data_IF_971739074215
#
_entry.id   IF_971739074215
#
_cell.length_a   1.000
_cell.length_b   1.000
_cell.length_c   1.000
_cell.angle_alpha   90.00
_cell.angle_beta   90.00
_cell.angle_gamma   90.00
#
_symmetry.space_group_name_H-M   'P 1'
#
loop_
_entity.id
_entity.type
_entity.pdbx_description
1 polymer ?
#
# COMPACT_ATOMS: atom_id res chain seq x y z
N UNK A 1 -18.74 23.77 11.19
CA UNK A 1 -18.99 22.92 12.56
C UNK A 1 -18.44 23.94 13.44
N UNK A 2 -19.22 23.74 14.22
CA UNK A 2 -18.96 24.82 15.99
C UNK A 2 -18.17 23.97 16.39
N UNK A 3 -17.24 25.34 16.87
CA UNK A 3 -15.93 24.81 17.48
C UNK A 3 -16.20 24.30 19.13
N UNK A 4 -15.61 23.19 19.62
CA UNK A 4 -16.24 22.59 20.63
C UNK A 4 -14.75 22.13 21.46
N UNK A 5 -14.99 22.46 22.98
CA UNK A 5 -13.52 22.75 23.53
C UNK A 5 -13.47 21.36 25.16
N UNK A 6 -12.79 20.55 24.66
CA UNK A 6 -12.58 19.20 25.74
C UNK A 6 -11.44 19.78 26.60
N UNK A 7 -11.63 19.26 28.03
CA UNK A 7 -10.37 19.54 28.76
C UNK A 7 -9.29 18.13 28.66
N UNK A 8 -8.15 18.22 28.75
CA UNK A 8 -7.44 17.71 28.53
C UNK A 8 -6.67 17.35 29.88
N UNK A 9 -6.52 15.43 30.41
CA UNK A 9 -6.14 15.72 31.82
C UNK A 9 -4.62 16.04 31.85
N UNK A 10 -4.35 16.33 32.47
CA UNK A 10 -2.58 16.55 32.50
C UNK A 10 -2.68 17.16 34.08
N UNK A 11 -1.29 16.42 34.58
CA UNK A 11 -0.43 16.68 35.77
C UNK A 11 -0.33 18.31 36.21
N UNK A 12 -0.42 18.99 35.21
CA UNK A 12 0.18 20.29 35.55
C UNK A 12 -0.46 21.15 34.36
N UNK A 13 -1.20 22.47 34.83
CA UNK A 13 -2.26 23.40 34.63
C UNK A 13 -3.72 22.69 33.30
N UNK A 14 -4.46 23.60 33.37
CA UNK A 14 -5.75 23.36 32.54
C UNK A 14 -5.71 23.46 31.20
N UNK A 15 -5.62 22.81 30.35
CA UNK A 15 -5.43 22.81 29.12
C UNK A 15 -6.64 22.12 28.24
N UNK A 16 -7.37 22.77 27.30
CA UNK A 16 -8.20 22.12 26.11
C UNK A 16 -8.07 22.13 25.22
N UNK A 17 -8.44 21.26 24.30
CA UNK A 17 -8.31 20.91 22.99
C UNK A 17 -9.79 20.98 22.60
N UNK A 18 -9.49 21.72 21.05
CA UNK A 18 -10.40 21.78 20.24
C UNK A 18 -11.00 20.57 19.24
N UNK A 19 -12.08 20.56 18.70
CA UNK A 19 -12.39 19.75 18.10
C UNK A 19 -12.30 20.23 16.37
N UNK A 20 -11.27 21.83 16.35
CA UNK A 20 -11.03 21.91 15.27
C UNK A 20 -8.80 22.49 15.41
N UNK A 21 -8.30 21.71 16.34
CA UNK A 21 -7.17 21.19 16.32
C UNK A 21 -6.56 21.86 17.31
N UNK A 22 -7.13 23.24 17.67
CA UNK A 22 -6.33 24.52 18.74
C UNK A 22 -6.00 23.78 20.02
N UNK A 23 -5.25 24.38 20.77
CA UNK A 23 -4.98 24.46 22.15
C UNK A 23 -4.98 25.48 22.83
N UNK A 24 -6.12 25.36 24.33
CA UNK A 24 -5.93 26.68 24.75
C UNK A 24 -5.58 25.99 26.59
N UNK A 25 -4.69 27.35 27.14
CA UNK A 25 -4.68 27.00 28.51
C UNK A 25 -5.33 27.93 29.37
N UNK A 26 -5.37 28.48 30.45
CA UNK A 26 -6.44 28.98 31.50
C UNK A 26 -5.34 29.44 32.33
N UNK A 27 -4.89 30.32 32.43
CA UNK A 27 -3.67 31.17 33.72
C UNK A 27 -4.49 31.85 34.74
N UNK A 28 -4.44 31.58 35.69
CA UNK A 28 -5.05 31.86 36.75
C UNK A 28 -4.72 33.04 37.82
N UNK A 29 -3.86 33.78 37.13
CA UNK A 29 -3.27 35.15 37.97
C UNK A 29 -3.80 36.43 37.31
N UNK A 30 -4.65 36.18 36.48
CA UNK A 30 -5.10 37.51 35.58
C UNK A 30 -6.42 37.30 35.45
N UNK A 31 -7.47 36.17 36.07
CA UNK A 31 -8.69 35.85 35.36
C UNK A 31 -9.06 34.77 34.76
N UNK A 32 -10.05 34.51 34.46
CA UNK A 32 -10.22 32.87 33.80
C UNK A 32 -10.19 33.12 31.86
N UNK A 33 -9.28 34.30 31.31
CA UNK A 33 -9.49 33.77 30.09
C UNK A 33 -8.55 33.33 29.64
N UNK A 34 -8.68 32.34 28.76
CA UNK A 34 -8.11 31.32 28.25
C UNK A 34 -7.15 31.66 26.87
N UNK A 35 -5.77 31.62 27.03
CA UNK A 35 -4.82 31.79 25.61
C UNK A 35 -4.31 30.54 25.28
N UNK A 36 -4.54 31.07 23.64
CA UNK A 36 -4.44 30.05 22.50
C UNK A 36 -2.93 29.66 22.57
N UNK A 37 -2.71 28.73 22.72
CA UNK A 37 -1.12 28.27 22.30
C UNK A 37 -1.03 27.81 21.15
N UNK A 38 0.07 28.36 20.66
CA UNK A 38 0.43 27.88 18.88
C UNK A 38 0.86 26.89 18.60
N UNK A 39 1.42 25.93 19.67
CA UNK A 39 2.45 24.79 19.34
C UNK A 39 3.85 25.71 18.59
N UNK A 40 4.10 24.19 18.08
CA UNK A 40 5.40 24.13 16.92
C UNK A 40 4.91 23.17 15.99
N UNK A 41 6.18 22.87 14.84
CA UNK A 41 5.91 22.25 13.60
C UNK A 41 6.95 21.31 14.01
N UNK A 42 6.98 20.14 13.95
CA UNK A 42 8.43 18.44 14.01
C UNK A 42 8.78 18.94 12.35
N UNK A 43 10.02 18.32 12.65
CA UNK A 43 10.59 18.32 11.47
C UNK A 43 10.13 17.52 10.36
N UNK A 44 9.20 16.49 10.76
CA UNK A 44 7.94 15.69 9.57
C UNK A 44 7.33 16.56 9.61
N UNK A 45 6.65 17.95 10.03
CA UNK A 45 5.80 18.77 9.58
C UNK A 45 4.60 18.23 10.51
N UNK A 46 4.63 17.65 11.25
CA UNK A 46 3.52 17.56 12.15
C UNK A 46 3.13 18.58 13.37
N UNK A 47 2.14 19.35 13.64
CA UNK A 47 1.50 20.14 15.18
C UNK A 47 2.43 19.20 16.08
N UNK A 48 2.87 20.20 16.95
CA UNK A 48 2.95 19.90 18.04
C UNK A 48 2.81 20.54 19.34
N UNK A 49 2.33 20.49 20.79
CA UNK A 49 2.31 21.16 21.46
C UNK A 49 3.47 20.29 22.75
N UNK A 50 3.53 21.25 23.73
CA UNK A 50 4.14 20.81 25.11
C UNK A 50 3.49 21.03 25.86
N UNK A 51 2.77 19.68 27.05
CA UNK A 51 1.49 19.46 27.81
C UNK A 51 2.53 18.94 29.23
N UNK A 52 2.89 19.52 30.20
CA UNK A 52 3.36 19.14 31.68
C UNK A 52 4.54 18.71 31.24
N UNK A 53 5.34 19.30 30.52
CA UNK A 53 7.28 18.65 30.01
C UNK A 53 6.91 18.08 28.99
N UNK A 54 5.79 17.50 28.69
CA UNK A 54 5.88 16.03 27.78
C UNK A 54 5.04 16.90 26.11
N UNK A 55 6.16 16.17 25.09
CA UNK A 55 5.64 16.85 23.45
C UNK A 55 4.82 15.88 23.70
N UNK A 56 3.40 16.06 22.39
CA UNK A 56 1.88 15.77 21.72
C UNK A 56 1.87 16.17 21.06
N UNK A 57 1.60 15.38 19.90
CA UNK A 57 0.95 15.62 18.55
C UNK A 57 -0.78 16.06 18.30
N UNK A 58 -0.50 17.14 17.76
CA UNK A 58 -2.03 17.56 18.12
C UNK A 58 -3.06 16.70 17.10
N UNK A 59 -3.08 15.40 16.11
CA UNK A 59 -3.84 15.16 15.68
C UNK A 59 -4.06 13.91 16.24
N UNK A 60 -3.16 12.94 17.58
CA UNK A 60 -3.33 12.43 18.19
C UNK A 60 -3.88 12.55 19.67
N UNK A 61 -3.44 14.17 19.54
CA UNK A 61 -4.66 15.04 21.20
C UNK A 61 -6.26 15.34 20.11
N UNK A 62 -6.26 15.49 19.45
CA UNK A 62 -7.71 15.70 18.78
C UNK A 62 -8.62 14.23 18.73
N UNK A 63 -7.73 13.25 17.81
CA UNK A 63 -8.04 12.28 17.67
C UNK A 63 -8.58 11.20 19.19
N UNK A 64 -7.17 11.41 20.11
CA UNK A 64 -7.98 10.92 21.50
C UNK A 64 -9.20 11.13 22.10
N UNK A 65 -9.24 12.51 22.02
CA UNK A 65 -10.66 13.30 22.70
C UNK A 65 -11.80 13.21 21.45
N UNK A 66 -11.76 13.27 20.90
CA UNK A 66 -13.15 13.50 19.65
C UNK A 66 -13.06 12.20 19.13
N UNK A 67 -12.51 11.46 18.47
CA UNK A 67 -12.88 10.05 17.74
C UNK A 67 -12.78 8.83 18.64
N UNK A 68 -13.81 7.71 18.89
CA UNK A 68 -13.55 6.58 19.19
C UNK A 68 -12.59 5.59 18.89
N UNK A 69 -11.88 4.81 19.13
CA UNK A 69 -10.77 3.99 19.03
C UNK A 69 -11.22 2.13 19.50
N UNK A 70 -12.74 1.70 18.51
CA UNK A 70 -12.71 0.49 19.16
C UNK A 70 -12.10 -0.30 18.97
N UNK A 71 -11.00 -0.14 18.06
CA UNK A 71 -10.11 -1.68 17.30
C UNK A 71 -8.89 -1.13 18.02
N UNK A 72 -8.55 0.17 19.00
CA UNK A 72 -7.46 0.29 19.59
C UNK A 72 -6.13 0.46 18.24
N UNK A 73 -6.65 1.29 17.34
CA UNK A 73 -5.60 1.42 16.31
C UNK A 73 -4.30 2.21 16.30
N UNK A 74 -3.02 2.21 16.14
CA UNK A 74 -2.32 2.26 16.72
C UNK A 74 -1.51 4.17 15.87
N UNK A 75 -2.36 4.57 14.39
CA UNK A 75 -2.20 5.79 14.05
C UNK A 75 -3.52 6.40 13.69
N UNK A 76 -2.89 7.59 13.52
CA UNK A 76 -3.88 8.79 13.58
C UNK A 76 -3.52 9.47 11.94
N UNK A 77 -4.61 9.16 10.64
CA UNK A 77 -4.31 9.25 9.57
C UNK A 77 -4.76 11.20 9.26
N UNK A 78 -4.67 11.76 8.24
CA UNK A 78 -5.09 13.12 7.78
C UNK A 78 -5.53 12.61 6.10
N UNK A 79 -7.19 12.59 6.80
CA UNK A 79 -7.91 11.78 5.12
C UNK A 79 -6.99 12.82 4.04
N UNK A 80 -7.03 13.96 3.95
CA UNK A 80 -6.48 15.31 2.70
C UNK A 80 -4.93 14.87 2.83
N UNK A 81 -4.40 14.38 3.76
CA UNK A 81 -3.15 13.93 3.97
C UNK A 81 -2.38 15.26 4.07
N UNK A 82 -2.76 16.76 4.54
CA UNK A 82 -2.19 17.44 4.92
C UNK A 82 -1.88 17.35 6.81
N UNK A 83 -0.85 17.62 7.37
CA UNK A 83 -0.14 16.94 8.59
C UNK A 83 -0.59 18.01 9.27
N UNK A 84 -0.71 19.61 9.18
CA UNK A 84 -1.35 20.56 9.78
C UNK A 84 -2.44 21.16 10.07
N UNK A 85 -3.41 20.12 9.19
CA UNK A 85 -4.75 20.23 9.18
C UNK A 85 -5.54 19.62 10.53
N UNK A 86 -5.18 19.79 11.55
CA UNK A 86 -5.63 18.79 13.00
C UNK A 86 -7.57 18.72 12.71
N UNK A 87 -8.53 19.26 12.32
CA UNK A 87 -9.86 19.03 12.28
C UNK A 87 -10.30 17.87 12.41
N UNK A 88 -11.28 17.64 13.25
CA UNK A 88 -11.84 15.76 13.80
C UNK A 88 -12.25 15.26 12.69
N UNK A 89 -12.79 16.15 11.52
CA UNK A 89 -13.34 15.17 10.40
C UNK A 89 -12.56 14.99 9.31
N UNK A 90 -11.35 15.81 9.37
CA UNK A 90 -10.07 15.65 8.73
C UNK A 90 -9.25 14.48 9.47
N UNK A 91 -9.60 13.59 10.32
CA UNK A 91 -8.47 12.46 11.51
C UNK A 91 -9.21 11.35 11.55
N UNK A 92 -8.67 10.39 11.39
CA UNK A 92 -9.56 9.14 11.59
C UNK A 92 -8.03 8.26 12.20
N UNK A 93 -8.72 7.42 12.66
CA UNK A 93 -8.16 5.92 13.75
C UNK A 93 -7.39 5.07 12.83
N UNK A 94 -6.21 4.53 12.23
CA UNK A 94 -6.39 3.34 11.24
C UNK A 94 -4.97 2.72 11.65
N UNK A 95 -4.62 1.29 11.43
CA UNK A 95 -3.64 0.71 10.96
C UNK A 95 -2.87 1.06 10.60
N UNK A 96 -1.44 0.65 10.62
CA UNK A 96 -0.46 1.02 9.72
C UNK A 96 -0.22 0.61 8.27
N UNK A 97 -0.88 -0.66 8.10
CA UNK A 97 -0.97 -1.24 6.65
C UNK A 97 -2.08 -0.17 5.98
N UNK A 98 -3.32 0.33 6.72
CA UNK A 98 -4.27 1.49 5.81
C UNK A 98 -3.70 2.59 6.00
N UNK A 99 -2.72 3.39 6.55
CA UNK A 99 -2.18 4.34 6.82
C UNK A 99 -1.30 4.59 5.43
N UNK A 100 -0.49 3.74 5.53
CA UNK A 100 0.49 3.27 4.13
C UNK A 100 -0.28 3.35 2.83
N UNK A 101 -1.12 2.30 2.61
CA UNK A 101 -2.18 2.40 1.48
C UNK A 101 -2.70 3.74 1.27
N UNK A 102 -3.24 4.53 2.03
CA UNK A 102 -3.89 5.46 1.87
C UNK A 102 -2.78 6.61 1.34
N UNK A 103 -1.28 6.83 2.20
CA UNK A 103 -0.20 7.48 1.63
C UNK A 103 0.04 7.15 0.01
N UNK A 104 0.00 5.68 -0.28
CA UNK A 104 0.34 5.93 -1.57
C UNK A 104 -1.04 6.22 -2.71
N UNK A 105 -1.95 6.03 -2.45
CA UNK A 105 -3.31 6.46 -3.02
C UNK A 105 -3.02 7.53 -2.94
N UNK A 106 -2.87 8.54 -2.46
CA UNK A 106 -2.85 9.86 -2.69
C UNK A 106 -1.57 10.73 -2.80
N UNK A 107 -0.73 10.02 -3.41
CA UNK A 107 0.69 10.28 -4.12
C UNK A 107 1.56 10.39 -2.93
N UNK A 108 1.78 10.58 -1.47
CA UNK A 108 2.44 11.07 -1.02
C UNK A 108 3.78 10.22 -0.60
N UNK A 109 3.53 8.83 -1.20
CA UNK A 109 4.16 7.81 -1.60
C UNK A 109 4.41 7.54 -2.49
N UNK A 110 5.55 7.26 -3.13
CA UNK A 110 5.85 6.90 -4.52
C UNK A 110 6.40 5.08 -4.43
N UNK A 111 6.06 3.94 -4.68
CA UNK A 111 6.53 2.57 -4.75
C UNK A 111 7.91 2.72 -5.84
N UNK A 112 8.91 1.90 -4.68
CA UNK A 112 10.54 2.44 -5.60
C UNK A 112 10.29 0.63 -6.40
N UNK A 113 10.21 1.31 -7.51
CA UNK A 113 10.06 0.29 -8.54
C UNK A 113 11.33 0.44 -9.18
N UNK A 114 11.89 -0.94 -9.99
CA UNK A 114 13.17 -0.60 -10.53
C UNK A 114 14.35 -0.67 -10.27
N UNK A 115 15.16 0.29 -10.48
CA UNK A 115 16.51 -0.16 -9.95
C UNK A 115 16.59 0.45 -8.55
N UNK A 116 15.88 1.56 -8.58
CA UNK A 116 15.71 2.52 -7.67
C UNK A 116 14.84 1.92 -5.97
N UNK A 117 14.52 0.55 -6.43
CA UNK A 117 14.19 -0.80 -5.27
C UNK A 117 15.52 -0.87 -4.55
N UNK A 118 15.63 -0.67 -3.05
CA UNK A 118 17.06 -1.64 -2.36
C UNK A 118 17.15 -2.87 -2.55
N UNK A 119 16.33 -3.70 -2.99
CA UNK A 119 16.57 -5.41 -3.54
C UNK A 119 17.02 -5.30 -5.07
N UNK A 120 16.89 -4.39 -5.62
CA UNK A 120 17.34 -4.20 -6.77
C UNK A 120 18.43 -4.69 -7.25
N UNK A 121 18.65 -6.06 -7.69
CA UNK A 121 20.17 -6.72 -8.55
C UNK A 121 20.42 -6.69 -9.23
N UNK A 122 19.71 -5.58 -9.95
CA UNK A 122 20.10 -5.54 -11.63
C UNK A 122 19.39 -3.83 -11.85
N UNK A 123 20.43 -3.16 -12.71
CA UNK A 123 19.80 -1.82 -13.78
C UNK A 123 19.01 -2.12 -14.41
N UNK A 124 18.20 -0.93 -15.07
CA UNK A 124 16.98 -0.94 -16.12
C UNK A 124 17.80 -1.17 -17.34
N UNK A 125 18.85 -0.68 -17.35
CA UNK A 125 19.40 -1.32 -18.96
C UNK A 125 20.12 -2.60 -18.86
N UNK A 126 20.54 -3.10 -17.81
CA UNK A 126 20.58 -4.56 -17.60
C UNK A 126 19.23 -5.38 -18.16
N UNK A 127 18.38 -5.12 -17.22
CA UNK A 127 17.00 -5.79 -17.79
C UNK A 127 16.31 -5.75 -18.95
N UNK A 128 16.55 -4.23 -19.51
CA UNK A 128 16.32 -4.26 -21.09
C UNK A 128 17.31 -5.13 -21.96
N UNK A 129 18.60 -5.32 -21.71
CA UNK A 129 19.20 -6.23 -22.24
C UNK A 129 18.84 -7.69 -22.30
N UNK A 130 18.86 -8.13 -21.25
CA UNK A 130 18.65 -9.35 -20.86
C UNK A 130 16.89 -9.95 -21.39
N UNK A 131 16.06 -8.87 -21.34
CA UNK A 131 14.68 -9.10 -22.35
C UNK A 131 14.74 -9.14 -23.20
N UNK A 132 15.47 -8.21 -24.14
CA UNK A 132 15.86 -8.75 -25.70
C UNK A 132 16.62 -9.73 -25.86
N UNK A 133 17.38 -10.02 -24.59
CA UNK A 133 18.61 -10.80 -25.37
C UNK A 133 18.24 -12.10 -25.89
N UNK A 134 18.11 -13.23 -26.86
CA UNK A 134 17.98 -14.60 -27.53
C UNK A 134 18.92 -15.86 -26.51
N UNK A 135 19.48 -15.42 -26.04
CA UNK A 135 20.92 -16.33 -25.25
C UNK A 135 19.97 -16.71 -24.28
N UNK A 136 20.43 -18.43 -23.65
CA UNK A 136 20.05 -18.91 -23.17
C UNK A 136 19.84 -18.50 -21.68
N UNK A 137 18.91 -18.90 -20.39
CA UNK A 137 18.94 -18.38 -19.37
C UNK A 137 20.21 -18.67 -18.08
N UNK A 138 20.61 -19.53 -18.61
CA UNK A 138 21.73 -20.25 -18.01
C UNK A 138 23.01 -19.29 -17.96
N UNK A 139 23.46 -18.97 -19.75
CA UNK A 139 24.66 -17.81 -19.74
C UNK A 139 24.04 -16.36 -19.10
N UNK A 140 22.81 -15.96 -19.49
CA UNK A 140 22.81 -15.00 -18.90
C UNK A 140 22.71 -14.84 -17.08
N UNK A 141 22.27 -15.42 -16.45
CA UNK A 141 22.43 -15.71 -15.27
C UNK A 141 24.07 -16.09 -14.49
N UNK A 142 24.83 -16.28 -15.44
CA UNK A 142 26.13 -16.37 -15.06
C UNK A 142 26.84 -14.79 -15.71
N UNK A 143 26.23 -14.51 -16.67
CA UNK A 143 27.09 -12.98 -16.99
C UNK A 143 26.45 -11.71 -15.76
N UNK A 144 25.19 -11.83 -15.27
CA UNK A 144 24.52 -10.96 -14.82
C UNK A 144 24.64 -11.16 -13.01
N UNK A 145 25.39 -12.14 -12.65
CA UNK A 145 25.49 -13.08 -10.84
C UNK A 145 24.11 -13.06 -10.26
N UNK A 146 23.19 -13.29 -11.28
CA UNK A 146 21.92 -13.53 -10.44
C UNK A 146 20.89 -14.79 -10.91
N UNK A 147 20.36 -15.06 -10.11
CA UNK A 147 19.54 -16.70 -10.45
C UNK A 147 18.72 -17.12 -11.35
N UNK A 148 19.07 -18.19 -12.19
CA UNK A 148 18.24 -18.26 -13.48
C UNK A 148 16.75 -17.70 -13.55
N UNK A 149 15.90 -18.34 -12.51
CA UNK A 149 14.50 -17.50 -11.77
C UNK A 149 14.09 -16.52 -12.15
N UNK A 150 15.23 -15.29 -11.79
CA UNK A 150 15.29 -13.97 -12.23
C UNK A 150 15.14 -13.48 -13.66
N UNK A 151 16.30 -14.13 -14.06
CA UNK A 151 16.34 -13.88 -15.59
C UNK A 151 14.71 -14.25 -16.68
N UNK A 152 14.66 -15.55 -16.16
CA UNK A 152 13.34 -16.29 -16.29
C UNK A 152 11.76 -15.45 -16.22
N UNK A 153 12.10 -14.87 -15.04
CA UNK A 153 10.57 -14.11 -14.83
C UNK A 153 11.00 -12.68 -15.46
N UNK A 154 12.37 -12.28 -15.88
CA UNK A 154 12.26 -10.76 -16.63
C UNK A 154 12.45 -11.21 -18.20
N UNK A 155 12.48 -12.14 -18.63
CA UNK A 155 12.34 -12.81 -20.15
C UNK A 155 10.40 -13.33 -20.38
N UNK A 156 9.88 -13.88 -19.62
CA UNK A 156 8.78 -13.32 -19.49
C UNK A 156 7.85 -12.38 -19.33
N UNK A 157 8.19 -11.12 -18.40
CA UNK A 157 7.88 -9.73 -18.30
C UNK A 157 6.87 -10.24 -17.30
N UNK A 158 6.72 -11.30 -16.40
CA UNK A 158 6.23 -11.27 -15.03
C UNK A 158 6.80 -10.44 -14.16
N UNK A 159 8.35 -9.92 -13.74
CA UNK A 159 8.51 -8.60 -13.13
C UNK A 159 9.26 -7.75 -13.81
N UNK A 160 10.02 -6.20 -13.29
CA UNK A 160 10.25 -5.09 -14.31
C UNK A 160 9.28 -4.94 -15.18
N UNK A 161 8.04 -4.99 -14.86
CA UNK A 161 6.63 -4.72 -15.51
C UNK A 161 6.66 -3.47 -16.43
N UNK A 162 7.42 -2.28 -15.77
CA UNK A 162 7.29 -0.47 -16.10
C UNK A 162 8.18 -0.69 -17.62
N UNK A 163 8.89 -1.58 -17.30
CA UNK A 163 10.14 -1.74 -18.46
C UNK A 163 9.71 -2.62 -19.97
N UNK A 164 9.45 -3.38 -19.19
CA UNK A 164 9.04 -4.87 -20.23
C UNK A 164 7.44 -4.75 -20.85
N UNK A 165 6.86 -3.81 -20.37
CA UNK A 165 5.10 -3.55 -21.03
C UNK A 165 3.95 -4.49 -20.19
N UNK A 166 4.86 -5.55 -19.50
CA UNK A 166 3.94 -6.59 -18.84
C UNK A 166 3.75 -7.53 -19.80
N UNK A 167 3.71 -7.96 -21.12
CA UNK A 167 3.28 -8.49 -22.33
C UNK A 167 4.09 -9.93 -21.47
N UNK A 168 3.36 -10.70 -21.56
CA UNK A 168 3.68 -12.39 -20.90
C UNK A 168 4.18 -13.46 -22.47
N UNK A 169 5.36 -12.78 -22.90
CA UNK A 169 5.54 -13.75 -24.29
C UNK A 169 6.24 -15.56 -23.64
N UNK A 170 6.18 -15.29 -22.27
CA UNK A 170 6.68 -16.61 -22.11
C UNK A 170 6.24 -17.06 -21.01
N UNK A 171 4.60 -17.05 -20.67
CA UNK A 171 3.99 -18.46 -19.51
C UNK A 171 4.16 -19.62 -19.71
N UNK A 172 4.81 -19.81 -19.16
CA UNK A 172 5.01 -21.30 -18.60
C UNK A 172 3.27 -22.16 -18.62
N UNK A 173 2.62 -21.19 -17.81
CA UNK A 173 0.83 -22.08 -17.91
C UNK A 173 0.21 -20.82 -17.90
N UNK A 174 -0.58 -21.14 -19.61
CA UNK A 174 -1.92 -20.60 -19.75
C UNK A 174 -2.34 -20.67 -18.81
N UNK A 175 -2.82 -19.45 -17.13
CA UNK A 175 -4.17 -19.59 -16.66
C UNK A 175 -5.23 -19.85 -17.67
N UNK A 176 -6.19 -20.50 -18.00
CA UNK A 176 -7.37 -20.90 -18.31
C UNK A 176 -8.19 -20.12 -17.52
N UNK A 177 -8.97 -18.71 -17.92
CA UNK A 177 -9.76 -18.85 -16.76
C UNK A 177 -11.34 -19.88 -16.46
N UNK A 178 -12.22 -19.38 -15.33
CA UNK A 178 -12.89 -20.84 -15.33
C UNK A 178 -13.92 -20.65 -15.67
N UNK A 179 -14.52 -19.77 -16.73
CA UNK A 179 -15.22 -19.81 -17.82
C UNK A 179 -14.76 -20.66 -18.93
N UNK A 180 -13.62 -20.40 -19.28
CA UNK A 180 -13.13 -21.32 -20.29
C UNK A 180 -12.51 -23.26 -19.76
N UNK A 181 -12.63 -23.34 -18.56
CA UNK A 181 -12.06 -24.49 -18.04
C UNK A 181 -13.24 -25.16 -17.88
N UNK A 182 -15.06 -24.78 -17.35
CA UNK A 182 -16.24 -24.84 -18.07
C UNK A 182 -16.47 -25.20 -19.17
N UNK A 183 -16.27 -24.55 -20.08
CA UNK A 183 -16.20 -24.70 -21.49
C UNK A 183 -15.90 -25.91 -22.11
N UNK A 184 -14.64 -26.33 -21.48
CA UNK A 184 -13.74 -27.56 -22.20
C UNK A 184 -14.12 -28.65 -21.58
N UNK A 185 -14.86 -28.10 -20.17
CA UNK A 185 -15.19 -29.85 -19.42
C UNK A 185 -16.85 -29.89 -20.23
N UNK A 186 -17.60 -29.04 -20.49
CA UNK A 186 -18.95 -29.57 -21.07
C UNK A 186 -19.00 -29.46 -22.69
N UNK A 187 -17.73 -29.29 -22.98
CA UNK A 187 -17.67 -29.69 -24.36
C UNK A 187 -17.49 -31.57 -24.98
N UNK A 188 -18.23 -31.68 -25.56
CA UNK A 188 -18.36 -33.18 -26.10
C UNK A 188 -17.80 -33.54 -27.26
N UNK A 189 -17.01 -32.60 -27.94
CA UNK A 189 -16.23 -33.13 -28.91
C UNK A 189 -14.68 -33.62 -28.57
N UNK A 190 -14.55 -34.49 -29.51
CA UNK A 190 -13.23 -34.91 -29.44
C UNK A 190 -11.93 -34.17 -28.77
N UNK A 191 -11.36 -34.89 -27.83
CA UNK A 191 -9.76 -33.84 -27.38
C UNK A 191 -9.37 -33.46 -28.28
N UNK A 192 -8.90 -33.75 -29.14
CA UNK A 192 -7.83 -33.16 -30.23
C UNK A 192 -8.51 -31.70 -31.48
N UNK A 193 -10.05 -31.77 -31.18
CA UNK A 193 -10.47 -30.62 -31.85
C UNK A 193 -11.21 -29.93 -30.76
N UNK A 194 -11.06 -30.09 -29.50
CA UNK A 194 -11.40 -28.89 -28.44
C UNK A 194 -9.80 -28.73 -27.73
N UNK A 195 -8.80 -29.08 -27.80
CA UNK A 195 -7.58 -28.54 -27.64
C UNK A 195 -6.77 -27.75 -28.65
N UNK A 196 -7.37 -27.83 -30.05
CA UNK A 196 -7.42 -27.07 -31.12
C UNK A 196 -8.07 -25.83 -30.87
N UNK A 197 -9.34 -26.23 -30.78
CA UNK A 197 -10.59 -24.64 -30.91
C UNK A 197 -9.82 -23.95 -29.29
N UNK A 198 -9.66 -24.21 -28.31
CA UNK A 198 -9.26 -23.78 -27.22
C UNK A 198 -7.16 -22.98 -26.62
N UNK A 199 -6.97 -23.61 -27.93
CA UNK A 199 -5.19 -23.63 -28.24
C UNK A 199 -4.58 -23.95 -26.44
N UNK A 200 -4.87 -25.01 -26.66
CA UNK A 200 -3.91 -25.90 -25.63
C UNK A 200 -3.67 -26.93 -25.09
N UNK A 201 -2.91 -27.95 -24.53
CA UNK A 201 -2.73 -28.97 -24.97
C UNK A 201 -3.58 -30.04 -24.96
N UNK A 202 -3.50 -31.49 -25.44
CA UNK A 202 -4.45 -32.29 -25.19
C UNK A 202 -4.70 -33.28 -24.08
N UNK A 203 -3.10 -33.09 -23.40
CA UNK A 203 -3.31 -33.43 -21.58
C UNK A 203 -4.34 -32.17 -21.05
N UNK A 204 -4.23 -31.13 -20.87
CA UNK A 204 -4.88 -29.72 -20.27
C UNK A 204 -6.20 -30.58 -20.47
N UNK A 205 -6.98 -30.59 -22.28
CA UNK A 205 -8.03 -31.16 -21.83
C UNK A 205 -8.72 -32.35 -20.73
N UNK A 206 -7.49 -33.54 -21.19
CA UNK A 206 -8.12 -34.53 -20.44
C UNK A 206 -7.78 -34.30 -18.91
N UNK A 207 -7.19 -33.77 -18.29
CA UNK A 207 -6.99 -33.06 -17.00
C UNK A 207 -8.20 -32.54 -16.66
N UNK A 208 -8.98 -31.50 -17.40
CA UNK A 208 -9.94 -30.62 -17.05
C UNK A 208 -11.63 -32.07 -17.06
N UNK A 209 -11.56 -32.61 -17.92
CA UNK A 209 -11.75 -34.08 -18.47
C UNK A 209 -12.74 -34.59 -16.67
N UNK A 210 -10.76 -34.77 -16.98
CA UNK A 210 -11.08 -35.30 -15.21
C UNK A 210 -10.99 -35.57 -13.90
N UNK A 211 -12.21 -33.93 -14.13
CA UNK A 211 -11.75 -33.07 -12.36
C UNK A 211 -10.33 -32.77 -12.09
N UNK A 212 -8.93 -32.94 -12.28
CA UNK A 212 -7.53 -32.83 -11.61
C UNK A 212 -6.79 -31.65 -12.48
N UNK A 213 -8.05 -30.30 -12.58
CA UNK A 213 -7.88 -29.01 -12.96
C UNK A 213 -8.10 -28.28 -11.56
N UNK A 214 -7.20 -27.92 -11.14
CA UNK A 214 -7.49 -26.88 -10.18
C UNK A 214 -8.30 -25.79 -10.57
N UNK A 215 -9.86 -25.49 -10.14
CA UNK A 215 -10.22 -24.11 -10.05
C UNK A 215 -10.17 -23.81 -8.95
N UNK A 216 -9.47 -22.58 -8.73
CA UNK A 216 -9.29 -21.81 -7.94
C UNK A 216 -10.50 -20.88 -8.22
N UNK A 217 -11.67 -21.24 -6.60
CA UNK A 217 -13.22 -20.86 -6.26
C UNK A 217 -12.72 -19.51 -5.80
#
# INVERSE_FOLDING_TARGET
MKEVWVSVKTNRGNYEISNCGRLRKYVTKHGDTPVIICGGVTTQGYRVFYLSGKQVLGHRLVAKYFIENKLNHPCVNHKNGNKLDNVVDNLEWCSYSENSIHAFRIGLKKPLIGEMSNRAKLKEKEVLDIYKSKEKTSFLSEKYKVDQSIIFDIKSGNTWKHLTGGLNVMSRKKILSNYIIMSIYNEDMPTNLVAQKYGVAKSTVKNIRNGNAHVNI
#
